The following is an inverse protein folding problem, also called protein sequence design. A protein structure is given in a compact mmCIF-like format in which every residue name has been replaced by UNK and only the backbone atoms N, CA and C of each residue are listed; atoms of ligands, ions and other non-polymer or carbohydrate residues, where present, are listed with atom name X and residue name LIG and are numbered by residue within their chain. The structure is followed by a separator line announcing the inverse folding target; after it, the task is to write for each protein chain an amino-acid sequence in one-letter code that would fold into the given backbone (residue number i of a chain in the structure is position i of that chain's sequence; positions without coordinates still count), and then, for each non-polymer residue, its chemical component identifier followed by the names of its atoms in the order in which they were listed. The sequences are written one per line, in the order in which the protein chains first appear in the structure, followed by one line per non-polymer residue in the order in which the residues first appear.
data_IF_933784980181
#
_entry.id   IF_933784980181
#
_cell.length_a   1.000
_cell.length_b   1.000
_cell.length_c   1.000
_cell.angle_alpha   90.00
_cell.angle_beta   90.00
_cell.angle_gamma   90.00
#
_symmetry.space_group_name_H-M   'P 1'
#
loop_
_entity.id
_entity.type
_entity.pdbx_description
1 polymer ?
#
# COMPACT_ATOMS: atom_id res chain seq x y z
N UNK A 1 -14.50 17.84 13.36
CA UNK A 1 -13.36 18.05 13.36
C UNK A 1 -12.25 19.31 13.88
N UNK A 2 -11.23 19.59 14.18
CA UNK A 2 -10.18 19.70 14.99
C UNK A 2 -8.74 20.28 14.29
N UNK A 3 -8.71 21.46 13.81
CA UNK A 3 -7.47 21.90 13.79
C UNK A 3 -6.32 22.07 14.89
N UNK A 4 -5.81 21.24 15.27
CA UNK A 4 -4.84 21.16 16.38
C UNK A 4 -3.32 21.75 15.44
N UNK A 5 -3.46 22.49 16.37
CA UNK A 5 -2.38 23.51 15.99
C UNK A 5 -0.50 22.80 16.10
N UNK A 6 -0.86 21.71 17.29
CA UNK A 6 0.56 21.15 17.47
C UNK A 6 1.06 20.07 16.11
N UNK A 7 -0.53 19.95 15.41
CA UNK A 7 0.11 19.19 14.69
C UNK A 7 0.69 18.89 13.44
N UNK A 8 1.62 18.33 13.05
CA UNK A 8 2.88 18.40 12.19
C UNK A 8 2.59 17.20 10.91
N UNK A 9 2.17 17.62 10.00
CA UNK A 9 2.65 16.84 8.96
C UNK A 9 4.05 17.36 8.09
N UNK A 10 4.56 16.04 7.56
CA UNK A 10 5.90 16.57 6.77
C UNK A 10 5.72 17.03 4.96
N UNK A 11 4.33 17.93 4.97
CA UNK A 11 4.41 18.68 3.86
C UNK A 11 3.59 18.11 3.22
N UNK A 12 3.46 16.48 3.49
CA UNK A 12 2.43 15.53 2.30
C UNK A 12 1.62 15.01 3.00
N UNK A 13 0.26 14.90 2.25
CA UNK A 13 -0.27 14.26 2.26
C UNK A 13 -1.30 13.70 1.41
N UNK A 14 -1.90 12.36 1.76
CA UNK A 14 -2.66 11.81 0.94
C UNK A 14 -3.89 11.77 0.97
N UNK A 15 -5.15 11.76 0.38
CA UNK A 15 -6.31 11.58 0.37
C UNK A 15 -7.38 10.18 0.13
N UNK A 16 -8.09 9.85 1.26
CA UNK A 16 -8.56 8.49 1.12
C UNK A 16 -9.97 8.92 1.25
N UNK A 17 -10.49 7.90 -0.17
CA UNK A 17 -12.20 7.67 0.55
C UNK A 17 -12.88 7.44 1.52
N UNK A 18 -13.83 8.30 1.68
CA UNK A 18 -14.78 7.40 2.90
C UNK A 18 -14.71 5.89 2.71
N UNK A 19 -15.31 6.24 1.19
CA UNK A 19 -15.72 4.07 1.15
C UNK A 19 -14.83 3.31 1.27
N UNK A 20 -13.95 3.47 1.58
CA UNK A 20 -13.22 2.43 1.85
C UNK A 20 -13.18 1.88 2.99
N UNK A 21 -14.04 2.06 3.95
CA UNK A 21 -14.46 1.98 5.29
C UNK A 21 -15.39 0.60 4.77
N UNK A 22 -16.50 1.23 3.71
CA UNK A 22 -17.45 0.07 3.17
C UNK A 22 -16.90 -1.27 2.23
N UNK A 23 -15.65 -0.86 1.92
CA UNK A 23 -14.88 -2.17 1.36
C UNK A 23 -14.58 -3.40 2.41
N UNK A 24 -14.40 -4.61 2.25
CA UNK A 24 -14.50 -5.73 3.32
C UNK A 24 -13.23 -5.73 3.26
N UNK A 25 -12.11 -4.90 3.35
CA UNK A 25 -11.38 -4.88 4.12
C UNK A 25 -10.51 -5.71 5.26
N UNK A 26 -10.10 -6.60 5.31
CA UNK A 26 -8.98 -6.94 6.51
C UNK A 26 -8.10 -5.96 7.62
N UNK A 27 -7.71 -5.97 8.24
CA UNK A 27 -7.14 -4.86 9.42
C UNK A 27 -5.65 -4.65 8.04
N UNK A 28 -5.25 -6.06 8.14
CA UNK A 28 -3.89 -5.87 7.27
C UNK A 28 -4.03 -5.29 6.15
N UNK A 29 -5.32 -5.70 5.19
CA UNK A 29 -5.55 -5.33 3.95
C UNK A 29 -5.64 -3.52 4.11
N UNK A 30 -6.01 -3.05 4.80
CA UNK A 30 -6.30 -1.76 4.91
C UNK A 30 -5.21 -0.84 4.82
N UNK A 31 -4.24 -1.58 5.97
CA UNK A 31 -2.85 -0.50 6.13
C UNK A 31 -1.98 -0.69 4.83
N UNK A 32 -2.06 -1.98 4.29
CA UNK A 32 -1.34 -2.17 3.08
C UNK A 32 -1.77 -1.24 2.17
N UNK A 33 -3.14 -1.39 1.86
CA UNK A 33 -3.69 -0.51 0.78
C UNK A 33 -3.39 1.13 0.73
N UNK A 34 -3.88 1.32 2.38
CA UNK A 34 -3.21 2.94 2.58
C UNK A 34 -1.82 3.22 2.31
N UNK A 35 -0.97 2.22 2.53
CA UNK A 35 0.22 2.38 2.70
C UNK A 35 0.58 2.87 1.03
N UNK A 36 0.14 1.62 0.33
CA UNK A 36 0.48 2.06 -1.14
C UNK A 36 -0.35 3.16 -1.74
N UNK A 37 -1.42 3.62 -1.17
CA UNK A 37 -1.81 4.53 -1.80
C UNK A 37 -0.84 6.40 -1.63
N UNK A 38 -0.35 5.89 -0.32
CA UNK A 38 0.52 7.10 0.67
C UNK A 38 2.08 7.44 -0.30
N UNK A 39 2.45 6.37 -0.92
CA UNK A 39 3.58 5.93 -1.76
C UNK A 39 3.58 6.18 -3.23
N UNK A 40 2.43 5.94 -3.61
CA UNK A 40 1.84 5.93 -4.96
C UNK A 40 2.20 6.97 -5.36
N UNK A 41 2.82 7.59 -7.26
CA UNK A 41 2.78 8.63 -7.55
C UNK A 41 1.36 8.56 -8.05
N UNK A 42 1.26 9.65 -9.44
CA UNK A 42 0.09 10.19 -9.80
C UNK A 42 -1.40 9.71 -10.21
N UNK A 43 -0.47 8.38 -10.51
CA UNK A 43 -1.15 6.98 -11.14
C UNK A 43 -1.15 5.99 -10.45
N UNK A 44 -0.92 6.39 -8.96
CA UNK A 44 -0.98 5.31 -7.74
C UNK A 44 -0.31 3.59 -7.86
N UNK A 45 1.14 4.27 -8.75
CA UNK A 45 2.40 3.27 -8.95
C UNK A 45 3.32 3.81 -8.07
N UNK A 46 4.01 3.00 -7.21
CA UNK A 46 4.96 2.81 -6.81
C UNK A 46 5.79 1.40 -6.81
N UNK A 47 7.48 1.86 -5.76
CA UNK A 47 8.12 0.46 -6.49
C UNK A 47 8.84 0.18 -4.48
N UNK A 48 8.33 -0.84 -4.56
CA UNK A 48 9.06 -1.54 -3.07
C UNK A 48 8.89 -3.08 -2.76
N UNK A 49 10.13 -3.52 -2.46
CA UNK A 49 10.39 -4.73 -1.90
C UNK A 49 9.37 -5.28 -0.28
N UNK A 50 9.51 -6.83 -0.43
CA UNK A 50 8.12 -6.98 0.54
C UNK A 50 8.68 -7.18 1.88
N UNK A 51 10.18 -6.81 1.91
CA UNK A 51 10.12 -6.97 3.44
C UNK A 51 10.48 -5.35 3.63
N UNK A 52 10.70 -4.71 2.82
CA UNK A 52 10.48 -2.84 3.48
C UNK A 52 9.57 -2.38 3.64
N UNK A 53 8.22 -3.20 2.80
CA UNK A 53 6.83 -2.67 3.10
C UNK A 53 6.69 -3.22 4.33
N UNK A 54 6.78 -4.91 4.66
CA UNK A 54 6.30 -5.30 5.41
C UNK A 54 6.50 -4.22 7.41
N UNK A 55 8.47 -3.64 7.04
CA UNK A 55 8.52 -3.10 8.12
C UNK A 55 7.94 -1.93 8.40
N UNK A 56 7.67 -1.02 7.21
CA UNK A 56 7.09 0.17 7.16
C UNK A 56 5.59 -0.08 8.07
N UNK A 57 5.20 -1.00 7.47
CA UNK A 57 3.70 -1.77 7.71
C UNK A 57 3.56 -2.55 8.97
N UNK A 58 4.52 -2.43 9.60
CA UNK A 58 4.97 -3.00 11.37
C UNK A 58 4.10 -4.68 11.02
N UNK A 59 4.63 -5.30 10.39
CA UNK A 59 4.00 -6.84 10.02
C UNK A 59 5.31 -7.93 9.17
N UNK A 60 5.15 -8.87 9.67
CA UNK A 60 6.12 -9.95 9.29
C UNK A 60 5.98 -10.06 7.92
N UNK A 61 6.97 -10.26 6.97
CA UNK A 61 7.22 -10.34 5.67
C UNK A 61 6.03 -11.38 4.40
N UNK A 62 6.18 -12.19 5.77
CA UNK A 62 4.71 -13.80 5.40
C UNK A 62 3.68 -13.13 4.87
N UNK A 63 3.19 -12.06 6.15
CA UNK A 63 1.92 -10.99 6.38
C UNK A 63 1.39 -10.69 5.51
N UNK A 64 2.63 -9.69 5.52
CA UNK A 64 2.83 -8.78 4.07
C UNK A 64 2.69 -9.29 2.82
N UNK A 65 3.10 -10.07 2.70
CA UNK A 65 2.79 -11.33 0.98
C UNK A 65 1.63 -11.58 1.10
N UNK A 66 1.19 -12.14 2.03
CA UNK A 66 -0.23 -12.79 1.80
C UNK A 66 -1.28 -11.42 1.46
N UNK A 67 -1.63 -10.76 2.72
CA UNK A 67 -2.01 -9.40 2.17
C UNK A 67 -1.86 -9.30 1.03
N UNK A 68 -0.89 -8.76 0.29
CA UNK A 68 -0.97 -8.28 -1.19
C UNK A 68 -1.12 -9.08 -1.97
N UNK A 69 -1.28 -10.31 -1.64
CA UNK A 69 -1.94 -11.39 -3.01
C UNK A 69 -3.19 -11.23 -2.68
N UNK A 70 -3.63 -10.98 -1.14
CA UNK A 70 -5.42 -10.76 -1.49
C UNK A 70 -5.67 -9.54 -1.89
N UNK A 71 -4.95 -8.63 -1.74
CA UNK A 71 -5.44 -7.57 -2.52
C UNK A 71 -5.46 -7.55 -3.95
N UNK A 72 -4.86 -8.02 -4.71
CA UNK A 72 -4.88 -8.67 -5.73
C UNK A 72 -5.79 -9.57 -6.48
N UNK A 73 -6.24 -10.41 -5.52
CA UNK A 73 -7.24 -11.40 -5.98
C UNK A 73 -8.44 -10.06 -6.35
N UNK A 74 -8.88 -9.79 -4.85
CA UNK A 74 -9.93 -8.61 -4.87
C UNK A 74 -10.00 -7.69 -5.93
N UNK A 75 -8.75 -7.56 -6.88
CA UNK A 75 -8.48 -6.16 -7.79
C UNK A 75 -8.36 -5.32 -7.06
N UNK A 76 -8.16 -5.10 -6.16
CA UNK A 76 -7.79 -3.59 -5.55
C UNK A 76 -6.21 -3.00 -5.62
N UNK A 77 -5.06 -4.15 -6.17
CA UNK A 77 -3.99 -3.92 -6.87
C UNK A 77 -3.58 -4.39 -8.07
N UNK A 78 -2.85 -4.11 -8.61
CA UNK A 78 -1.88 -4.99 -9.57
C UNK A 78 -0.54 -5.33 -9.08
N UNK A 79 0.12 -6.77 -9.33
CA UNK A 79 1.49 -6.63 -9.08
C UNK A 79 1.92 -7.06 -10.09
N UNK A 80 3.13 -6.41 -10.21
CA UNK A 80 4.02 -6.29 -11.42
C UNK A 80 5.55 -6.71 -10.85
N UNK A 81 5.83 -8.27 -11.20
CA UNK A 81 7.06 -8.96 -10.26
C UNK A 81 8.35 -8.56 -11.24
N UNK A 82 9.51 -8.10 -11.08
CA UNK A 82 10.23 -7.31 -12.06
C UNK A 82 11.39 -8.46 -11.95
N UNK A 83 12.65 -8.86 -12.82
CA UNK A 83 13.59 -9.42 -12.45
C UNK A 83 14.72 -8.82 -13.16
N UNK A 84 15.88 -9.09 -12.54
CA UNK A 84 17.08 -8.95 -13.49
C UNK A 84 18.57 -9.58 -13.51
N UNK A 85 18.98 -10.13 -14.26
CA UNK A 85 19.85 -11.50 -14.29
C UNK A 85 19.26 -12.73 -13.53
N UNK A 86 18.00 -12.73 -13.15
CA UNK A 86 17.69 -13.99 -12.43
C UNK A 86 17.58 -13.51 -11.25
N UNK A 87 17.81 -12.35 -10.81
CA UNK A 87 17.47 -11.43 -9.52
C UNK A 87 16.11 -10.92 -9.55
N UNK A 88 15.24 -11.31 -8.30
CA UNK A 88 14.07 -10.24 -8.22
C UNK A 88 14.19 -9.10 -7.32
N UNK A 89 13.88 -8.00 -8.58
CA UNK A 89 13.89 -6.48 -7.93
C UNK A 89 12.89 -6.40 -7.15
N UNK A 90 12.52 -5.37 -6.72
CA UNK A 90 11.35 -4.47 -6.05
C UNK A 90 10.00 -4.67 -7.13
N UNK A 91 9.20 -5.42 -6.36
CA UNK A 91 7.97 -5.25 -7.30
C UNK A 91 7.44 -3.86 -7.63
N UNK A 92 6.70 -3.69 -8.56
CA UNK A 92 6.16 -2.58 -8.77
C UNK A 92 4.66 -2.99 -8.28
N UNK A 93 3.94 -1.89 -7.80
CA UNK A 93 2.38 -1.70 -7.41
C UNK A 93 1.19 -1.14 -8.02
N UNK A 94 0.40 -1.09 -8.44
CA UNK A 94 -0.17 -0.02 -8.89
C UNK A 94 -1.82 -0.36 -7.96
N UNK A 95 -2.17 0.30 -7.86
CA UNK A 95 -3.14 0.88 -6.79
C UNK A 95 -4.25 1.41 -7.57
N UNK A 96 -5.65 0.60 -7.55
CA UNK A 96 -6.98 0.82 -8.11
C UNK A 96 -7.68 1.73 -7.56
N UNK A 97 -8.59 2.88 -7.34
CA UNK A 97 -9.38 3.85 -6.79
C UNK A 97 -10.46 2.69 -6.36
N UNK A 98 -10.66 3.25 -5.49
CA UNK A 98 -12.08 3.12 -4.35
C UNK A 98 -13.14 3.75 -5.21
#
# INVERSE_FOLDING_TARGET
MYANKNYKTDGKVYYMPNKIFDENFSPHEFMIYCFLVSVGDSKGVSFWSVPKMAKKCNMCPTTCRNTLKSLEEKGYIDITHRFFENAQQSNVYTVHQI
#
